data_IF_811341540085
#
_entry.id   IF_811341540085
#
_cell.length_a   1.000
_cell.length_b   1.000
_cell.length_c   1.000
_cell.angle_alpha   90.00
_cell.angle_beta   90.00
_cell.angle_gamma   90.00
#
_symmetry.space_group_name_H-M   'P 1'
#
loop_
_entity.id
_entity.type
_entity.pdbx_description
1 polymer ?
#
# COMPACT_ATOMS: atom_id res chain seq x y z
N UNK A 1 -1.50 -2.48 9.35
CA UNK A 1 -2.31 -2.06 7.84
C UNK A 1 -1.37 -1.19 7.17
N UNK A 2 -1.19 -0.19 8.34
CA UNK A 2 -0.22 1.39 7.62
C UNK A 2 0.99 0.89 6.86
N UNK A 3 1.60 0.30 7.46
CA UNK A 3 3.11 -0.67 7.46
C UNK A 3 2.94 -1.27 5.87
N UNK A 4 1.46 -2.04 5.97
CA UNK A 4 1.40 -2.65 4.71
C UNK A 4 1.00 -1.44 3.16
N UNK A 5 0.31 -0.74 3.44
CA UNK A 5 0.12 0.47 2.79
C UNK A 5 1.19 1.54 2.33
N UNK A 6 1.82 1.52 2.95
CA UNK A 6 3.09 2.21 3.15
C UNK A 6 4.40 1.71 2.03
N UNK A 7 4.18 0.17 1.80
CA UNK A 7 4.99 -0.39 1.66
C UNK A 7 4.54 -1.26 0.02
N UNK A 8 3.46 -1.14 -0.01
CA UNK A 8 2.48 -1.11 -1.23
C UNK A 8 2.86 0.10 -1.92
N UNK A 9 2.85 1.27 -1.24
CA UNK A 9 2.76 2.44 -2.51
C UNK A 9 4.16 2.59 -2.65
N UNK A 10 5.47 2.27 -1.95
CA UNK A 10 6.49 2.07 -2.74
C UNK A 10 6.82 0.95 -3.71
N UNK A 11 6.07 -0.21 -3.81
CA UNK A 11 6.38 -0.91 -4.46
C UNK A 11 5.79 -0.05 -5.72
N UNK A 12 4.41 0.84 -5.94
CA UNK A 12 3.89 1.08 -7.04
C UNK A 12 4.37 2.67 -7.70
N UNK A 13 5.45 3.28 -6.70
CA UNK A 13 5.75 4.73 -7.11
C UNK A 13 7.18 4.86 -7.11
N UNK A 14 7.83 3.75 -6.21
CA UNK A 14 8.88 3.45 -5.96
C UNK A 14 9.79 4.03 -7.84
N UNK A 15 10.93 4.53 -7.68
CA UNK A 15 11.54 5.25 -6.22
C UNK A 15 10.89 6.42 -5.81
N UNK A 16 10.66 7.15 -4.40
CA UNK A 16 10.04 7.81 -3.98
C UNK A 16 10.58 8.33 -3.16
N UNK A 17 10.11 9.64 -3.02
CA UNK A 17 10.54 10.44 -1.53
C UNK A 17 9.41 9.94 -0.45
N UNK A 18 10.10 9.96 0.77
CA UNK A 18 9.47 10.04 2.10
C UNK A 18 8.03 11.27 2.02
N UNK A 19 8.57 12.35 1.88
CA UNK A 19 7.38 13.76 1.92
C UNK A 19 6.19 13.12 0.67
N UNK A 20 6.71 12.68 -0.47
CA UNK A 20 5.68 12.10 -1.08
C UNK A 20 4.35 10.81 -1.30
N UNK A 21 5.25 9.70 -0.21
CA UNK A 21 4.20 9.08 0.04
C UNK A 21 3.52 9.60 1.48
N UNK A 22 4.17 10.76 2.07
CA UNK A 22 3.32 11.39 3.56
C UNK A 22 2.30 11.79 2.75
N UNK A 23 1.99 12.70 2.01
CA UNK A 23 0.71 12.80 1.05
C UNK A 23 0.06 12.63 0.23
N UNK A 24 0.81 11.25 -0.37
CA UNK A 24 -0.31 10.34 -1.08
C UNK A 24 -1.30 9.64 -0.17
N UNK A 25 -0.49 9.36 1.10
CA UNK A 25 -0.99 8.41 2.41
C UNK A 25 -2.20 9.43 3.03
N UNK A 26 -1.41 10.35 2.59
CA UNK A 26 -1.72 11.63 4.03
C UNK A 26 -1.88 10.88 5.30
N UNK A 27 -0.77 10.32 5.03
CA UNK A 27 -0.13 9.89 6.59
C UNK A 27 0.93 11.31 7.40
N UNK A 28 0.91 11.53 8.80
CA UNK A 28 1.78 12.48 9.48
C UNK A 28 3.30 12.40 9.03
N UNK A 29 4.11 13.55 8.87
CA UNK A 29 5.83 13.10 8.67
C UNK A 29 6.49 12.38 9.56
N UNK A 30 5.84 12.30 10.67
CA UNK A 30 6.49 11.72 12.03
C UNK A 30 6.58 10.68 12.03
N UNK A 31 4.75 9.69 11.74
CA UNK A 31 4.61 8.43 11.79
C UNK A 31 5.23 8.09 10.50
N UNK A 32 5.52 8.92 9.64
CA UNK A 32 6.40 8.26 8.02
C UNK A 32 7.40 8.15 8.25
N UNK A 33 8.33 8.84 9.13
CA UNK A 33 9.26 8.35 9.17
C UNK A 33 9.45 6.84 10.26
N UNK A 34 8.75 6.72 11.29
CA UNK A 34 8.97 5.69 12.30
C UNK A 34 8.73 4.64 11.45
N UNK A 35 7.34 4.13 10.53
CA UNK A 35 6.53 3.33 9.17
C UNK A 35 8.01 3.11 8.67
N UNK A 36 8.70 4.03 7.48
CA UNK A 36 9.44 3.90 6.40
C UNK A 36 10.96 3.66 7.26
N UNK A 37 11.30 3.89 8.78
CA UNK A 37 12.38 3.00 9.66
C UNK A 37 12.28 1.71 10.06
N UNK A 38 11.32 1.37 10.00
CA UNK A 38 10.32 -0.11 10.91
C UNK A 38 10.53 -0.51 9.31
N UNK A 39 10.25 -0.90 7.78
CA UNK A 39 9.88 -1.02 6.92
C UNK A 39 11.57 -1.08 6.21
N UNK A 40 12.46 -0.20 6.36
CA UNK A 40 14.02 -0.40 6.18
C UNK A 40 14.77 -1.39 7.02
N UNK A 41 14.34 -1.41 8.23
CA UNK A 41 15.14 -2.41 9.31
C UNK A 41 14.79 -3.78 9.32
N UNK A 42 13.38 -4.23 8.87
CA UNK A 42 13.07 -5.61 8.57
C UNK A 42 13.44 -5.85 6.96
N UNK A 43 14.55 -4.49 6.20
CA UNK A 43 14.95 -4.83 5.15
C UNK A 43 13.92 -5.26 3.81
N UNK A 44 12.72 -4.33 4.27
CA UNK A 44 11.86 -4.58 3.19
C UNK A 44 11.78 -3.38 2.33
N UNK A 45 12.65 -2.40 2.44
CA UNK A 45 12.58 -1.14 1.63
C UNK A 45 13.97 -1.33 1.52
N UNK A 46 14.87 -0.05 0.60
CA UNK A 46 16.03 0.58 0.43
C UNK A 46 15.89 2.03 0.35
N UNK A 47 16.96 2.72 1.29
CA UNK A 47 16.87 4.22 0.81
C UNK A 47 18.55 4.38 0.31
N UNK A 48 18.03 4.81 -0.71
CA UNK A 48 19.57 5.80 -1.60
C UNK A 48 19.15 6.94 -1.81
N UNK A 49 20.73 7.43 -2.33
CA UNK A 49 20.38 9.33 -2.38
C UNK A 49 20.03 9.49 -3.30
N UNK A 50 18.86 10.31 -3.97
CA UNK A 50 18.56 10.85 -4.61
C UNK A 50 19.33 11.51 -5.97
N UNK A 51 19.48 10.93 -6.77
CA UNK A 51 20.63 11.22 -8.14
C UNK A 51 20.29 12.88 -7.93
N UNK A 52 19.28 13.47 -8.15
CA UNK A 52 18.71 14.61 -8.35
C UNK A 52 18.96 15.69 -7.34
N UNK A 53 19.18 15.07 -5.98
CA UNK A 53 19.29 15.93 -4.89
C UNK A 53 19.81 14.85 -3.81
N UNK A 54 21.44 15.28 -3.71
CA UNK A 54 21.98 14.12 -2.65
C UNK A 54 21.50 14.47 -1.48
N UNK A 55 20.98 15.51 -0.61
CA UNK A 55 20.16 15.78 0.53
C UNK A 55 19.05 15.10 0.69
N UNK A 56 18.10 14.28 0.10
CA UNK A 56 16.99 13.65 0.19
C UNK A 56 17.40 12.00 -0.83
N UNK A 57 16.65 11.05 0.59
CA UNK A 57 16.62 10.08 -0.09
C UNK A 57 15.50 9.41 -0.89
N UNK A 58 15.69 8.63 -2.09
CA UNK A 58 14.82 7.42 -2.60
C UNK A 58 14.48 6.99 -2.32
N UNK A 59 13.32 6.21 -1.69
CA UNK A 59 12.97 4.56 -1.18
C UNK A 59 12.57 3.97 -2.39
N UNK A 60 12.85 2.87 -2.46
CA UNK A 60 12.50 1.68 -3.30
C UNK A 60 11.84 0.41 -2.35
N UNK A 61 11.26 -0.26 -3.26
CA UNK A 61 11.08 -1.51 -2.57
C UNK A 61 12.12 -2.58 -2.63
N UNK A 62 12.54 -3.17 -1.70
CA UNK A 62 13.39 -4.37 -1.95
C UNK A 62 13.22 -5.72 -2.68
N UNK A 63 13.54 -7.25 -3.05
CA UNK A 63 12.90 -7.90 -3.18
C UNK A 63 12.25 -8.93 -2.12
N UNK A 64 12.95 -8.32 -0.80
CA UNK A 64 12.13 -8.96 0.52
C UNK A 64 10.87 -8.18 0.35
N UNK A 65 10.59 -7.27 0.14
CA UNK A 65 9.63 -6.30 0.01
C UNK A 65 8.54 -6.90 -0.81
N UNK A 66 9.13 -6.82 -1.64
CA UNK A 66 8.05 -7.88 -2.49
C UNK A 66 7.79 -8.69 -2.56
N UNK A 67 8.28 -10.15 -2.25
CA UNK A 67 8.24 -11.11 -1.80
C UNK A 67 6.83 -11.11 -0.43
N UNK A 68 6.88 -9.96 0.25
CA UNK A 68 6.43 -10.02 1.58
C UNK A 68 4.71 -9.37 1.15
N UNK A 69 4.90 -8.28 -0.05
CA UNK A 69 3.43 -8.19 -0.49
C UNK A 69 2.87 -9.30 -1.17
N UNK A 70 3.41 -9.58 -2.49
CA UNK A 70 3.21 -11.28 -2.92
C UNK A 70 2.07 -12.27 -1.88
N UNK A 71 3.26 -12.55 -0.84
CA UNK A 71 2.45 -13.01 0.38
C UNK A 71 1.29 -12.53 0.98
N UNK A 72 1.44 -11.35 1.28
CA UNK A 72 0.02 -10.96 1.68
C UNK A 72 -1.08 -10.65 1.03
N UNK A 73 -1.44 -10.43 -0.52
CA UNK A 73 -1.74 -10.60 -1.03
C UNK A 73 -2.49 -12.48 -1.37
N UNK A 74 -1.56 -13.24 -1.21
CA UNK A 74 -2.32 -14.87 -1.51
C UNK A 74 -3.09 -14.66 -0.26
N UNK A 75 -2.68 -14.79 0.43
CA UNK A 75 -3.62 -14.79 2.03
C UNK A 75 -4.69 -13.81 2.02
N UNK A 76 -4.71 -12.44 1.33
CA UNK A 76 -5.87 -11.83 1.29
C UNK A 76 -6.74 -12.89 0.67
N UNK A 77 -6.81 -13.22 -0.63
CA UNK A 77 -7.20 -13.82 -1.57
C UNK A 77 -8.44 -14.69 -1.46
N UNK A 78 -7.26 -16.33 -0.32
CA UNK A 78 -7.34 -17.04 0.38
C UNK A 78 -8.75 -16.75 1.47
N UNK A 79 -8.49 -15.62 2.23
CA UNK A 79 -9.32 -15.57 3.23
C UNK A 79 -10.65 -14.89 2.48
N UNK A 80 -10.91 -13.67 1.29
CA UNK A 80 -11.91 -13.37 0.76
C UNK A 80 -12.28 -14.87 -0.14
N UNK A 81 -11.68 -15.75 -0.62
CA UNK A 81 -12.52 -17.01 -1.12
C UNK A 81 -13.55 -17.97 -0.32
N UNK A 82 -12.79 -17.59 0.66
CA UNK A 82 -13.55 -18.49 2.22
C UNK A 82 -14.83 -17.98 2.48
N UNK A 83 -14.56 -16.54 3.06
CA UNK A 83 -15.20 -15.78 3.52
C UNK A 83 -16.79 -15.86 2.31
N UNK A 84 -16.43 -15.76 0.88
CA UNK A 84 -17.31 -15.23 -0.27
C UNK A 84 -17.48 -17.06 -0.66
N UNK A 85 -17.43 -17.87 -0.20
CA UNK A 85 -17.58 -19.60 -0.36
C UNK A 85 -19.00 -19.34 -0.98
N UNK A 86 -19.97 -19.04 -0.32
CA UNK A 86 -20.85 -19.29 -0.11
C UNK A 86 -21.98 -18.99 -1.75
N UNK A 87 -21.22 -17.74 -1.85
CA UNK A 87 -21.56 -16.87 -2.96
C UNK A 87 -21.54 -17.22 -3.76
N UNK A 88 -22.51 -17.39 -5.29
CA UNK A 88 -22.24 -17.23 -6.78
C UNK A 88 -21.55 -16.67 -7.47
N UNK A 89 -20.34 -16.78 -8.72
CA UNK A 89 -19.50 -15.86 -9.08
C UNK A 89 -20.04 -14.05 -9.65
N UNK A 90 -21.84 -14.76 -10.23
CA UNK A 90 -22.23 -13.21 -9.82
C UNK A 90 -23.12 -12.79 -8.21
N UNK A 91 -23.41 -13.17 -7.62
CA UNK A 91 -23.54 -12.80 -6.54
C UNK A 91 -21.95 -12.07 -5.64
N UNK A 92 -20.74 -12.38 -5.78
CA UNK A 92 -19.48 -11.92 -5.98
C UNK A 92 -19.56 -10.52 -6.26
N UNK A 93 -19.53 -10.53 -7.87
CA UNK A 93 -19.52 -9.38 -8.46
C UNK A 93 -20.27 -8.36 -8.16
N UNK A 94 -21.73 -8.76 -7.69
CA UNK A 94 -22.60 -7.75 -7.21
C UNK A 94 -22.38 -7.69 -5.94
N UNK A 95 -21.34 -7.97 -5.00
CA UNK A 95 -21.15 -7.62 -3.55
C UNK A 95 -19.97 -6.64 -4.12
N UNK A 96 -18.90 -6.92 -4.73
CA UNK A 96 -18.08 -6.13 -5.16
C UNK A 96 -18.75 -4.39 -5.59
N UNK A 97 -19.87 -4.62 -6.58
CA UNK A 97 -20.04 -3.31 -6.84
C UNK A 97 -20.40 -2.44 -5.62
N UNK A 98 -21.87 -3.53 -4.58
CA UNK A 98 -22.24 -2.87 -3.51
C UNK A 98 -21.39 -2.11 -2.40
N UNK A 99 -19.77 -3.03 -2.51
CA UNK A 99 -18.74 -2.27 -1.44
C UNK A 99 -17.87 -1.20 -2.16
N UNK A 100 -17.98 -1.10 -3.38
CA UNK A 100 -17.20 -0.07 -4.30
C UNK A 100 -17.97 1.39 -4.26
N UNK A 101 -19.47 1.29 -4.00
CA UNK A 101 -20.34 2.38 -4.06
C UNK A 101 -20.49 3.09 -2.65
N UNK A 102 -20.21 1.75 -1.13
CA UNK A 102 -19.78 2.69 0.06
C UNK A 102 -18.66 3.20 -0.07
N UNK A 103 -17.25 2.96 -0.25
CA UNK A 103 -16.30 3.60 -0.54
C UNK A 103 -16.42 4.71 -1.52
N UNK A 104 -16.78 4.33 -2.48
CA UNK A 104 -16.62 5.88 -3.44
C UNK A 104 -17.37 7.11 -2.51
N UNK A 105 -17.00 8.20 -1.84
CA UNK A 105 -18.02 9.27 -2.08
C UNK A 105 -18.80 9.70 -3.34
N UNK A 106 -20.18 9.56 -2.87
CA UNK A 106 -21.11 10.70 -3.57
C UNK A 106 -20.41 11.95 -3.08
N UNK A 107 -20.11 12.71 -4.34
CA UNK A 107 -19.91 13.89 -3.84
C UNK A 107 -21.54 14.96 -4.27
N UNK A 108 -21.95 15.83 -3.05
CA UNK A 108 -23.16 16.08 -3.25
C UNK A 108 -23.09 17.57 -4.28
N UNK A 109 -24.30 17.36 -4.89
CA UNK A 109 -24.30 17.99 -6.43
C UNK A 109 -24.20 19.62 -5.33
N UNK A 110 -23.35 20.54 -6.47
CA UNK A 110 -22.66 21.72 -5.77
C UNK A 110 -24.25 22.78 -6.04
#
# INVERSE_FOLDING_TARGET
MMHHAVLASVAELGPVSQADLGRTLRVDPKDMVAIVNDLHREGLIARTPDPADRRKNAISISTAGSRRLRRTEKLGDEANDELTAALTPAERDQLVDLLARVVSPVEPPS
#
